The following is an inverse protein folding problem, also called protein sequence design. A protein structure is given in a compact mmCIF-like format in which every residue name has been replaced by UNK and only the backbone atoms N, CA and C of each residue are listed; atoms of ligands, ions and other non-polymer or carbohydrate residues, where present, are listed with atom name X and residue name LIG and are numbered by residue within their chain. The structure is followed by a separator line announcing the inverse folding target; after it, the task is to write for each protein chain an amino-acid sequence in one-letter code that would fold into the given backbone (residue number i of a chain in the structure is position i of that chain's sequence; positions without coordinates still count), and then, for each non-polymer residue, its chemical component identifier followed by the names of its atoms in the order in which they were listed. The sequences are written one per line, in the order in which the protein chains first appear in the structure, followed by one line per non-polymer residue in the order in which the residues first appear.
data_IF_081264162476
#
_entry.id   IF_081264162476
#
_cell.length_a   1.000
_cell.length_b   1.000
_cell.length_c   1.000
_cell.angle_alpha   90.00
_cell.angle_beta   90.00
_cell.angle_gamma   90.00
#
_symmetry.space_group_name_H-M   'P 1'
#
loop_
_entity.id
_entity.type
_entity.pdbx_description
1 polymer ?
#
# COMPACT_ATOMS: atom_id res chain seq x y z
N UNK A 1 -3.20 8.34 -44.79
CA UNK A 1 -2.68 8.12 -43.52
C UNK A 1 -3.53 7.37 -42.42
N UNK A 2 -3.24 6.69 -41.99
CA UNK A 2 -3.71 6.01 -40.99
C UNK A 2 -3.78 5.88 -39.34
N UNK A 3 -4.34 6.92 -38.71
CA UNK A 3 -3.78 7.60 -37.54
C UNK A 3 -4.37 6.47 -36.50
N UNK A 4 -4.06 5.70 -35.23
CA UNK A 4 -4.96 4.98 -34.44
C UNK A 4 -5.60 3.95 -34.85
N UNK A 5 -4.72 2.85 -35.90
CA UNK A 5 -5.09 1.96 -36.29
C UNK A 5 -4.05 0.87 -35.63
N UNK A 6 -4.51 -0.46 -35.96
CA UNK A 6 -3.25 -1.18 -35.16
C UNK A 6 -4.04 -2.88 -36.51
N UNK A 7 -2.66 -3.45 -36.71
CA UNK A 7 -2.95 -5.01 -37.58
C UNK A 7 -3.28 -5.81 -36.13
N UNK A 8 -4.47 -6.59 -36.53
CA UNK A 8 -4.63 -7.93 -35.50
C UNK A 8 -4.58 -9.00 -36.44
N UNK A 9 -3.81 -10.14 -36.26
CA UNK A 9 -3.89 -10.79 -36.90
C UNK A 9 -4.53 -11.83 -36.23
N UNK A 10 -5.44 -12.96 -36.78
CA UNK A 10 -6.49 -14.34 -36.48
C UNK A 10 -4.69 -15.24 -35.49
N UNK A 11 -5.43 -15.99 -34.62
CA UNK A 11 -4.83 -17.34 -34.29
C UNK A 11 -3.75 -17.95 -34.95
N UNK A 12 -4.45 -18.19 -36.45
CA UNK A 12 -4.04 -18.73 -37.76
C UNK A 12 -2.67 -18.04 -38.34
N UNK A 13 -2.50 -16.44 -37.74
CA UNK A 13 -1.41 -15.55 -38.11
C UNK A 13 -1.44 -15.31 -39.61
N UNK A 14 -2.79 -16.10 -40.53
CA UNK A 14 -3.15 -15.59 -42.06
C UNK A 14 -3.97 -14.66 -42.61
N UNK A 15 -4.34 -13.90 -42.06
CA UNK A 15 -4.99 -13.27 -41.83
C UNK A 15 -4.60 -11.31 -41.00
N UNK A 16 -4.48 -10.67 -41.97
CA UNK A 16 -4.35 -9.30 -41.26
C UNK A 16 -5.47 -8.68 -40.91
N UNK A 17 -6.25 -8.34 -40.37
CA UNK A 17 -6.99 -7.20 -39.95
C UNK A 17 -6.88 -6.01 -39.55
N UNK A 18 -7.04 -4.92 -40.48
CA UNK A 18 -7.03 -3.37 -39.72
C UNK A 18 -7.99 -3.28 -38.76
N UNK A 19 -7.33 -2.32 -37.41
CA UNK A 19 -8.60 -2.50 -36.50
C UNK A 19 -8.47 -1.12 -35.95
N UNK A 20 -9.66 -0.50 -35.85
CA UNK A 20 -9.05 0.68 -35.30
C UNK A 20 -8.60 0.77 -33.68
N UNK A 21 -8.06 1.61 -33.35
CA UNK A 21 -7.36 1.82 -31.57
C UNK A 21 -8.15 3.10 -31.34
N UNK A 22 -9.00 2.10 -30.33
CA UNK A 22 -10.20 3.44 -29.46
C UNK A 22 -9.26 4.15 -28.55
N UNK A 23 -9.90 5.60 -28.95
CA UNK A 23 -9.06 6.64 -28.90
C UNK A 23 -9.11 6.79 -27.73
N UNK A 24 -7.95 7.68 -27.47
CA UNK A 24 -8.40 8.09 -25.76
C UNK A 24 -8.96 9.32 -25.20
N UNK A 25 -9.94 8.95 -24.52
CA UNK A 25 -11.00 10.05 -23.77
C UNK A 25 -10.46 11.09 -22.82
N UNK A 26 -10.09 12.09 -23.16
CA UNK A 26 -9.67 12.96 -21.57
C UNK A 26 -10.76 12.86 -20.47
N UNK A 27 -10.36 12.08 -19.63
CA UNK A 27 -11.23 12.29 -18.05
C UNK A 27 -11.19 13.58 -17.75
N UNK A 28 -11.97 14.27 -17.74
CA UNK A 28 -12.09 15.72 -17.53
C UNK A 28 -11.40 15.87 -16.10
N UNK A 29 -11.15 17.00 -15.97
CA UNK A 29 -10.15 17.17 -14.81
C UNK A 29 -10.92 17.94 -13.56
N UNK A 30 -12.28 18.04 -14.41
CA UNK A 30 -13.12 18.63 -13.30
C UNK A 30 -13.49 17.47 -11.76
N UNK A 31 -13.01 16.23 -11.94
CA UNK A 31 -12.97 14.81 -11.29
C UNK A 31 -11.86 15.10 -9.50
N UNK A 32 -10.94 15.76 -10.39
CA UNK A 32 -9.44 16.50 -9.12
C UNK A 32 -10.41 17.66 -8.93
N UNK A 33 -9.28 17.61 -7.57
CA UNK A 33 -9.37 19.59 -7.42
C UNK A 33 -8.45 20.02 -8.21
N UNK A 34 -8.93 21.71 -8.66
CA UNK A 34 -7.97 22.33 -9.67
C UNK A 34 -6.59 22.14 -9.18
N UNK A 35 -6.29 22.50 -7.54
CA UNK A 35 -4.84 22.25 -7.37
C UNK A 35 -4.47 21.34 -7.16
N UNK A 36 -4.81 20.46 -7.44
CA UNK A 36 -4.27 18.72 -6.93
C UNK A 36 -3.20 18.25 -8.61
N UNK A 37 -1.71 18.37 -8.10
CA UNK A 37 -1.08 17.22 -8.53
C UNK A 37 -1.10 16.31 -8.56
N UNK A 38 -0.77 15.18 -9.75
CA UNK A 38 -0.94 14.03 -9.75
C UNK A 38 0.22 13.22 -9.65
N UNK A 39 0.79 12.56 -8.55
CA UNK A 39 1.59 11.88 -8.11
C UNK A 39 2.06 10.65 -8.83
N UNK A 40 0.72 9.83 -9.09
CA UNK A 40 0.79 8.70 -9.72
C UNK A 40 -0.63 8.59 -10.61
N UNK A 41 -0.20 7.25 -11.16
CA UNK A 41 -2.36 6.76 -11.87
C UNK A 41 -1.50 5.85 -12.18
N UNK A 42 -2.53 4.57 -11.87
CA UNK A 42 -2.48 3.25 -12.63
C UNK A 42 -4.07 2.18 -12.49
N UNK A 43 -3.92 1.14 -12.75
CA UNK A 43 -5.42 0.78 -13.12
C UNK A 43 -4.93 -0.92 -12.99
N UNK A 44 -6.11 -1.51 -12.41
CA UNK A 44 -6.49 -2.43 -12.28
C UNK A 44 -8.15 -3.18 -12.27
N UNK A 45 -7.90 -4.05 -13.47
CA UNK A 45 -9.20 -4.35 -13.75
C UNK A 45 -10.15 -3.15 -14.07
N UNK A 46 -11.62 -3.15 -14.04
CA UNK A 46 -12.51 -2.04 -14.30
C UNK A 46 -12.35 -0.70 -13.94
N UNK A 47 -10.91 -0.47 -12.97
CA UNK A 47 -10.71 0.38 -11.98
C UNK A 47 -9.74 1.29 -12.35
N UNK A 48 -9.62 2.41 -12.30
CA UNK A 48 -8.39 3.74 -12.35
C UNK A 48 -8.00 4.15 -11.36
N UNK A 49 -7.03 4.52 -10.81
CA UNK A 49 -6.70 5.04 -9.60
C UNK A 49 -5.70 5.83 -9.65
N UNK A 50 -5.92 7.04 -8.79
CA UNK A 50 -5.02 8.51 -9.35
C UNK A 50 -4.56 8.85 -7.53
N UNK A 51 -3.25 9.21 -7.14
CA UNK A 51 -3.04 9.68 -5.95
C UNK A 51 -2.52 11.18 -6.54
N UNK A 52 -2.75 11.83 -5.32
CA UNK A 52 -2.85 12.99 -6.16
C UNK A 52 -2.24 14.08 -4.64
N UNK A 53 -1.59 15.14 -4.80
CA UNK A 53 -1.20 16.13 -3.61
C UNK A 53 -1.24 17.48 -4.00
N UNK A 54 -2.28 18.08 -3.18
CA UNK A 54 -2.62 19.50 -3.11
C UNK A 54 -1.81 20.86 -2.73
N UNK A 55 -1.02 20.27 -1.78
CA UNK A 55 -0.40 21.11 -0.87
C UNK A 55 -0.25 21.08 0.67
N UNK A 56 -1.34 20.63 1.04
CA UNK A 56 -1.45 20.13 2.01
C UNK A 56 -1.75 18.23 2.30
N UNK A 57 -2.25 17.87 1.91
CA UNK A 57 -2.67 16.59 1.81
C UNK A 57 -2.86 15.74 -0.03
N UNK A 58 -2.79 14.40 0.72
CA UNK A 58 -2.95 13.62 -0.60
C UNK A 58 -4.39 12.87 -0.48
N UNK A 59 -5.07 12.86 -1.85
CA UNK A 59 -6.02 12.27 -2.23
C UNK A 59 -5.95 11.04 -2.72
N UNK A 60 -6.41 10.00 -2.38
CA UNK A 60 -6.82 9.25 -3.24
C UNK A 60 -7.79 9.03 -4.41
N UNK A 61 -7.97 8.84 -5.33
CA UNK A 61 -9.13 8.83 -6.55
C UNK A 61 -9.06 7.38 -6.87
N UNK A 62 -10.36 6.75 -6.82
CA UNK A 62 -11.15 5.30 -7.85
C UNK A 62 -12.16 5.80 -8.46
N UNK A 63 -11.71 5.81 -10.02
CA UNK A 63 -12.33 5.57 -10.99
C UNK A 63 -12.95 4.05 -11.30
N UNK A 64 -14.18 3.96 -11.36
CA UNK A 64 -15.00 3.07 -11.47
C UNK A 64 -15.42 2.55 -13.12
N UNK A 65 -15.01 2.17 -14.32
CA UNK A 65 -15.02 2.01 -15.34
C UNK A 65 -16.19 0.73 -15.66
N UNK A 66 -16.56 -0.17 -14.62
CA UNK A 66 -17.53 -1.42 -14.55
C UNK A 66 -18.81 -1.34 -15.56
N UNK A 67 -19.64 0.28 -15.20
CA UNK A 67 -20.92 0.43 -15.50
C UNK A 67 -20.83 1.13 -16.39
N UNK A 68 -19.78 1.82 -16.97
CA UNK A 68 -19.91 2.60 -18.28
C UNK A 68 -17.58 2.72 -18.79
N UNK A 69 -17.75 2.49 -20.09
CA UNK A 69 -15.93 2.27 -20.22
C UNK A 69 -15.33 3.64 -20.46
N UNK A 70 -16.56 4.54 -21.23
CA UNK A 70 -16.27 5.81 -21.51
C UNK A 70 -16.55 6.75 -20.52
N UNK A 71 -17.45 6.61 -19.47
CA UNK A 71 -17.72 8.39 -18.24
C UNK A 71 -17.34 6.95 -16.81
N UNK A 72 -16.42 6.72 -16.34
CA UNK A 72 -16.20 6.13 -15.40
C UNK A 72 -16.92 7.22 -13.64
N UNK A 73 -17.30 6.67 -12.64
CA UNK A 73 -17.69 6.87 -11.31
C UNK A 73 -16.73 7.20 -10.47
N UNK A 74 -16.35 8.63 -10.45
CA UNK A 74 -15.43 8.81 -9.38
C UNK A 74 -15.24 8.65 -8.14
N UNK A 75 -14.91 8.22 -7.26
CA UNK A 75 -15.25 8.34 -5.66
C UNK A 75 -13.63 8.81 -5.05
N UNK A 76 -13.36 9.95 -4.21
CA UNK A 76 -12.18 9.78 -3.67
C UNK A 76 -12.43 9.35 -2.10
N UNK A 77 -11.66 8.21 -2.55
CA UNK A 77 -11.63 7.42 -1.50
C UNK A 77 -11.06 6.97 0.35
N UNK A 78 -9.77 8.08 -0.18
CA UNK A 78 -8.97 8.78 0.78
C UNK A 78 -8.93 10.38 0.37
N UNK A 79 -8.40 11.20 1.44
CA UNK A 79 -7.87 12.26 2.05
C UNK A 79 -7.30 12.60 3.08
N UNK A 80 -5.76 12.79 2.81
CA UNK A 80 -5.20 12.49 4.19
C UNK A 80 -3.77 12.58 3.94
N UNK A 81 -3.09 13.30 5.53
CA UNK A 81 -1.39 13.76 5.22
C UNK A 81 -0.83 12.29 5.08
N UNK A 82 -0.03 11.78 4.08
CA UNK A 82 0.39 11.24 4.27
C UNK A 82 2.13 11.36 3.64
N UNK A 83 2.10 12.56 3.74
CA UNK A 83 3.73 13.21 3.91
C UNK A 83 4.38 12.75 2.49
N UNK A 84 3.39 13.07 1.14
CA UNK A 84 3.78 12.48 -0.15
C UNK A 84 4.01 13.26 -0.88
N UNK A 85 4.92 13.86 -1.44
CA UNK A 85 5.07 14.90 -2.30
C UNK A 85 5.58 15.18 -3.44
N UNK A 86 6.22 13.59 -3.50
CA UNK A 86 7.02 13.49 -4.81
C UNK A 86 6.22 12.37 -6.13
N UNK A 87 6.90 12.15 -7.20
CA UNK A 87 6.26 10.75 -7.76
C UNK A 87 6.65 9.32 -7.64
N UNK A 88 5.35 8.68 -7.40
CA UNK A 88 4.94 7.20 -6.67
C UNK A 88 5.61 6.15 -7.23
N UNK A 89 6.11 5.18 -7.16
CA UNK A 89 5.60 3.99 -7.23
C UNK A 89 4.77 3.47 -6.89
N UNK A 90 4.07 2.47 -8.11
CA UNK A 90 2.60 2.00 -7.58
C UNK A 90 2.43 0.62 -8.33
N UNK A 91 2.08 -0.29 -7.34
CA UNK A 91 1.67 -1.64 -7.67
C UNK A 91 0.73 -2.01 -7.18
N UNK A 92 -0.19 -2.50 -7.64
CA UNK A 92 -1.73 -3.25 -8.22
C UNK A 92 -1.83 -4.37 -7.20
N UNK A 93 -2.02 -5.17 -6.51
CA UNK A 93 -2.76 -5.95 -6.28
C UNK A 93 -4.28 -6.17 -6.05
N UNK A 94 -5.21 -7.68 -6.76
CA UNK A 94 -6.36 -7.92 -7.09
C UNK A 94 -6.46 -9.34 -6.05
N UNK A 95 -7.22 -9.28 -4.98
CA UNK A 95 -7.77 -10.68 -4.03
C UNK A 95 -8.92 -11.10 -4.04
N UNK A 96 -9.85 -9.95 -3.85
CA UNK A 96 -11.15 -10.30 -4.22
C UNK A 96 -11.64 -8.80 -4.74
N UNK A 97 -13.37 -8.97 -4.61
CA UNK A 97 -14.34 -7.83 -5.52
C UNK A 97 -13.61 -6.56 -4.45
N UNK A 98 -14.02 -7.16 -3.16
CA UNK A 98 -14.03 -5.92 -2.23
C UNK A 98 -12.79 -6.00 -1.81
N UNK A 99 -11.56 -6.52 -1.98
CA UNK A 99 -10.22 -6.21 -1.43
C UNK A 99 -9.46 -6.15 -2.94
N UNK A 100 -9.27 -4.88 -2.70
CA UNK A 100 -7.97 -4.53 -3.83
C UNK A 100 -7.17 -3.66 -3.31
N UNK A 101 -5.74 -4.09 -3.59
CA UNK A 101 -4.48 -3.41 -2.49
C UNK A 101 -3.94 -2.39 -3.70
N UNK A 102 -3.90 -1.46 -3.38
CA UNK A 102 -2.43 -0.41 -3.96
C UNK A 102 -1.28 -0.49 -2.99
N UNK A 103 0.26 -0.75 -3.25
CA UNK A 103 0.51 -0.80 -2.50
C UNK A 103 1.70 0.50 -3.34
N UNK A 104 2.16 1.61 -2.14
CA UNK A 104 2.82 2.61 -2.91
C UNK A 104 4.13 3.39 -2.25
N UNK A 105 4.98 3.61 -2.80
CA UNK A 105 6.27 4.39 -2.02
C UNK A 105 7.02 5.83 -3.15
N UNK A 106 7.44 6.06 -2.01
CA UNK A 106 8.10 7.76 -3.02
C UNK A 106 9.66 7.36 -2.78
N UNK A 107 10.13 6.15 -1.98
CA UNK A 107 11.52 5.38 -1.64
C UNK A 107 12.23 6.77 -0.61
N UNK A 108 11.56 7.29 0.39
CA UNK A 108 12.11 7.84 1.40
C UNK A 108 10.78 7.72 2.44
N UNK A 109 9.86 7.35 2.47
CA UNK A 109 8.52 7.08 3.33
C UNK A 109 8.75 5.21 3.50
N UNK A 110 8.17 4.66 4.46
CA UNK A 110 7.74 3.36 4.36
C UNK A 110 6.99 3.35 3.27
N UNK A 111 6.94 2.00 2.91
CA UNK A 111 5.52 1.38 1.91
C UNK A 111 4.77 1.18 2.53
N UNK A 112 3.63 2.01 1.88
CA UNK A 112 2.12 2.05 2.16
C UNK A 112 1.25 1.17 1.68
N UNK A 113 0.42 0.86 1.95
CA UNK A 113 -1.19 -0.08 1.19
C UNK A 113 -2.22 0.43 2.08
N UNK A 114 -3.04 0.65 1.16
CA UNK A 114 -4.23 1.06 0.35
C UNK A 114 -5.38 -0.12 -0.26
N UNK A 115 -6.56 -0.56 0.39
CA UNK A 115 -7.44 -1.05 0.18
C UNK A 115 -8.60 -0.30 -0.76
N UNK A 116 -8.55 0.03 -2.02
CA UNK A 116 -9.56 1.54 -3.05
C UNK A 116 -10.57 0.79 -2.62
N UNK A 117 -11.20 -0.05 -2.26
CA UNK A 117 -12.65 -0.70 -2.08
C UNK A 117 -13.18 -0.06 -0.87
N UNK A 118 -12.11 -0.03 0.33
CA UNK A 118 -12.73 0.68 1.67
C UNK A 118 -12.93 2.32 1.27
N UNK A 119 -14.06 2.12 1.57
CA UNK A 119 -15.09 3.55 1.55
C UNK A 119 -15.06 4.05 3.28
N UNK A 120 -14.71 3.31 4.38
CA UNK A 120 -14.71 3.81 5.67
C UNK A 120 -13.96 4.98 5.91
N UNK A 121 -12.70 5.41 4.94
CA UNK A 121 -11.70 6.21 5.62
C UNK A 121 -12.70 7.57 4.39
N UNK A 122 -13.71 7.74 3.74
CA UNK A 122 -14.73 8.95 2.85
C UNK A 122 -14.86 9.76 4.28
N UNK A 123 -14.29 10.32 3.89
CA UNK A 123 -14.68 12.14 4.93
C UNK A 123 -14.25 12.42 6.59
N UNK A 124 -13.25 11.47 6.61
CA UNK A 124 -12.60 11.10 8.05
C UNK A 124 -11.05 11.64 7.75
N UNK A 125 -10.70 12.86 8.55
CA UNK A 125 -9.89 13.94 8.63
C UNK A 125 -8.64 13.64 9.71
N UNK A 126 -8.69 12.44 10.22
CA UNK A 126 -8.03 12.05 11.52
C UNK A 126 -6.96 10.95 11.30
N UNK A 127 -7.12 10.52 10.01
CA UNK A 127 -6.23 9.45 9.14
C UNK A 127 -4.89 9.90 9.72
N UNK A 128 -4.03 9.13 9.47
CA UNK A 128 -2.23 9.75 9.98
C UNK A 128 -1.60 8.84 8.85
N UNK A 129 -0.64 8.91 8.56
CA UNK A 129 0.36 8.18 7.14
C UNK A 129 0.67 6.93 7.84
N UNK A 130 0.90 6.60 9.05
CA UNK A 130 0.90 5.53 9.96
C UNK A 130 -0.10 4.42 9.82
N UNK A 131 -1.32 4.79 9.41
CA UNK A 131 -2.41 3.85 9.07
C UNK A 131 -2.12 2.60 7.98
N UNK A 132 -1.53 3.68 7.01
CA UNK A 132 -1.10 2.68 5.94
C UNK A 132 0.08 1.96 5.81
N UNK A 133 1.35 2.33 6.60
CA UNK A 133 1.72 1.87 6.64
C UNK A 133 1.88 -0.24 6.41
N UNK A 134 2.75 -0.51 5.40
CA UNK A 134 2.76 -1.92 5.64
C UNK A 134 3.29 -2.83 6.43
N UNK A 135 3.81 -2.45 7.27
CA UNK A 135 4.90 -2.56 8.30
C UNK A 135 4.62 -1.44 9.61
N UNK A 136 3.63 -1.63 10.28
CA UNK A 136 3.50 -0.47 11.13
C UNK A 136 4.56 -0.34 12.40
N UNK A 137 5.55 0.66 12.43
CA UNK A 137 6.61 0.39 13.60
C UNK A 137 6.11 0.89 14.66
N UNK A 138 5.31 -0.06 15.42
CA UNK A 138 5.30 -0.61 16.76
C UNK A 138 6.37 -0.26 17.38
N UNK A 139 6.53 1.14 18.18
CA UNK A 139 7.55 0.58 19.47
C UNK A 139 6.93 -0.50 20.34
N UNK A 140 8.11 -1.49 19.97
CA UNK A 140 8.28 -2.62 20.71
C UNK A 140 9.11 -2.73 22.24
N UNK A 141 9.02 -1.97 23.17
CA UNK A 141 9.76 -1.77 24.55
C UNK A 141 10.27 -3.07 24.84
N UNK A 142 11.83 -2.66 25.15
CA UNK A 142 12.87 -4.00 25.50
C UNK A 142 12.09 -4.85 26.96
N UNK A 143 12.52 -6.11 26.42
CA UNK A 143 11.70 -6.98 28.04
C UNK A 143 12.49 -6.76 28.87
N UNK A 144 11.98 -6.49 29.70
CA UNK A 144 11.50 -6.08 31.76
C UNK A 144 12.55 -7.82 32.35
N UNK A 145 13.47 -7.75 32.75
CA UNK A 145 13.91 -8.93 33.53
C UNK A 145 13.19 -8.57 34.91
N UNK A 146 12.05 -9.25 35.57
CA UNK A 146 11.89 -9.12 36.81
C UNK A 146 12.56 -9.93 38.01
N UNK A 147 12.97 -10.90 37.73
CA UNK A 147 14.15 -11.66 38.33
C UNK A 147 14.69 -13.32 37.84
N UNK A 148 15.30 -13.75 38.78
CA UNK A 148 15.92 -14.94 37.77
C UNK A 148 15.79 -15.77 39.00
N UNK A 149 15.44 -17.80 38.74
CA UNK A 149 15.11 -18.63 38.95
C UNK A 149 16.15 -19.52 38.77
N UNK A 150 16.02 -20.56 39.53
CA UNK A 150 16.79 -21.75 39.94
C UNK A 150 16.30 -22.78 38.02
N UNK A 151 16.64 -22.88 37.08
CA UNK A 151 16.52 -23.39 35.91
C UNK A 151 17.48 -24.23 35.41
N UNK A 152 17.67 -25.48 34.34
CA UNK A 152 17.90 -25.92 33.58
C UNK A 152 19.86 -25.23 32.54
N UNK A 153 19.30 -23.68 32.41
CA UNK A 153 20.34 -22.91 31.44
C UNK A 153 21.64 -23.12 32.23
N UNK A 154 22.65 -23.46 30.86
CA UNK A 154 24.11 -23.73 31.58
C UNK A 154 24.18 -21.92 31.49
N UNK A 155 25.64 -21.75 32.68
CA UNK A 155 25.92 -20.54 33.07
C UNK A 155 26.65 -19.87 31.48
N UNK A 156 26.01 -18.39 31.45
CA UNK A 156 26.50 -17.68 30.16
C UNK A 156 25.86 -16.30 30.42
N UNK A 157 25.69 -15.78 29.22
CA UNK A 157 24.95 -14.44 29.10
C UNK A 157 23.98 -14.95 27.87
N UNK A 158 23.04 -14.59 28.41
CA UNK A 158 21.62 -14.01 27.77
C UNK A 158 21.00 -12.89 27.18
N UNK A 159 20.71 -12.55 26.09
CA UNK A 159 19.99 -11.37 25.91
C UNK A 159 18.50 -11.39 25.15
N UNK A 160 17.27 -10.91 25.53
CA UNK A 160 15.80 -12.06 24.99
C UNK A 160 15.34 -10.43 23.94
N UNK A 161 14.77 -10.83 22.79
CA UNK A 161 13.79 -9.92 22.05
C UNK A 161 12.97 -10.84 22.04
N UNK A 162 11.42 -10.39 21.52
CA UNK A 162 10.52 -11.15 20.84
C UNK A 162 9.76 -9.88 20.03
N UNK A 163 8.99 -10.32 19.17
CA UNK A 163 8.42 -10.05 17.58
C UNK A 163 6.84 -10.52 18.28
N UNK A 164 6.06 -9.84 17.82
CA UNK A 164 4.24 -9.86 17.76
C UNK A 164 4.05 -10.38 16.24
N UNK A 165 3.01 -11.23 16.13
CA UNK A 165 2.68 -12.19 15.00
C UNK A 165 1.12 -12.20 15.22
N UNK A 166 0.07 -11.99 14.10
CA UNK A 166 -1.17 -12.11 13.63
C UNK A 166 -1.76 -13.12 13.44
N UNK A 167 -2.62 -14.11 13.48
CA UNK A 167 -2.98 -14.90 12.79
C UNK A 167 -3.05 -15.34 11.44
N UNK A 168 -3.05 -14.06 10.71
CA UNK A 168 -2.56 -14.02 9.18
C UNK A 168 -1.18 -13.91 9.07
N UNK A 169 0.22 -14.27 9.87
CA UNK A 169 0.97 -14.36 9.68
C UNK A 169 1.76 -13.19 9.29
N UNK A 170 0.99 -12.19 9.73
CA UNK A 170 2.14 -10.64 10.23
C UNK A 170 2.70 -10.27 11.03
N UNK A 171 3.96 -10.26 11.11
CA UNK A 171 5.03 -10.02 11.98
C UNK A 171 5.20 -8.62 11.99
N UNK A 172 6.00 -7.89 13.15
CA UNK A 172 6.29 -6.58 13.26
C UNK A 172 7.67 -7.20 13.83
N UNK A 173 8.72 -5.56 13.64
CA UNK A 173 9.84 -5.78 14.01
C UNK A 173 10.43 -6.55 15.14
N UNK A 174 11.42 -6.70 15.42
CA UNK A 174 12.15 -7.47 16.54
C UNK A 174 11.92 -5.99 17.71
N UNK A 175 11.34 -6.57 18.74
CA UNK A 175 11.73 -5.55 20.30
C UNK A 175 13.24 -5.19 20.05
N UNK A 176 13.80 -3.96 20.96
CA UNK A 176 14.90 -3.78 21.37
C UNK A 176 15.18 -5.06 22.51
N UNK A 177 16.77 -5.45 22.18
CA UNK A 177 17.32 -6.78 23.81
C UNK A 177 16.91 -5.60 24.62
N UNK A 178 16.81 -7.33 25.49
CA UNK A 178 16.93 -6.76 26.94
C UNK A 178 18.65 -6.68 27.54
N UNK A 179 18.76 -5.93 28.76
CA UNK A 179 19.81 -6.02 29.09
C UNK A 179 20.38 -7.28 29.54
N UNK A 180 21.82 -7.47 29.20
CA UNK A 180 22.63 -8.96 29.41
C UNK A 180 22.32 -9.04 30.60
N UNK A 181 22.08 -10.83 30.46
CA UNK A 181 21.37 -11.98 31.99
C UNK A 181 22.54 -12.54 31.90
N UNK A 182 23.18 -12.68 33.60
CA UNK A 182 24.73 -13.28 33.66
C UNK A 182 24.01 -14.70 34.53
N UNK A 183 24.10 -15.38 33.46
CA UNK A 183 23.43 -16.97 34.38
C UNK A 183 24.70 -17.82 34.84
N UNK A 184 24.91 -17.67 36.16
CA UNK A 184 25.62 -18.36 37.25
C UNK A 184 25.50 -19.87 36.94
N UNK A 185 25.77 -20.72 36.88
CA UNK A 185 25.74 -22.35 37.22
C UNK A 185 26.04 -22.32 38.89
N UNK A 186 24.83 -22.90 39.49
CA UNK A 186 24.61 -22.80 40.21
C UNK A 186 25.82 -24.43 41.05
N UNK A 187 26.81 -24.23 41.39
CA UNK A 187 27.90 -25.43 41.92
C UNK A 187 26.90 -25.95 42.95
N UNK A 188 26.80 -27.20 43.20
CA UNK A 188 26.57 -28.67 43.67
C UNK A 188 27.15 -28.79 44.30
#
# INVERSE_FOLDING_TARGET
WAENVRVVTNDAGTTGVLQNIEGFQEITQSALGATETVLAATSIRDYGIVITWDGTANSIYRFDFSSNKLVPTVVKVLYANLGITTTLDVVTNYEADDLIKIYFTDGNSPLKVFNIMDESFIGISSVTSKDFEVLPQAYLPPMRILGLDSGTLYGGMIQYCYQLFNVNGTESTLSALSPLVHLTASRT
#
